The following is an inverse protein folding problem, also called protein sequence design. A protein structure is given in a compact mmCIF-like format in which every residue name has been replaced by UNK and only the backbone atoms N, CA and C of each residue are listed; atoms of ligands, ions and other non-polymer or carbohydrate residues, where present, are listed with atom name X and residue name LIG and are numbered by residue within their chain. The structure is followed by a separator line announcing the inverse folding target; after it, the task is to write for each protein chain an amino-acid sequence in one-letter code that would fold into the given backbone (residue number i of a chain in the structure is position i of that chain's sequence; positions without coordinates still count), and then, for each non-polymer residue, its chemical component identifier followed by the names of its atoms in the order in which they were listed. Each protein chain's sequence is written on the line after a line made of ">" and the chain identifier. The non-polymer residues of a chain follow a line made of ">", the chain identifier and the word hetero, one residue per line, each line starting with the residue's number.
data_IF_718804512854
#
_entry.id   IF_718804512854
#
_cell.length_a   1.000
_cell.length_b   1.000
_cell.length_c   1.000
_cell.angle_alpha   90.00
_cell.angle_beta   90.00
_cell.angle_gamma   90.00
#
_symmetry.space_group_name_H-M   'P 1'
#
loop_
_entity.id
_entity.type
_entity.pdbx_description
1 polymer ?
#
# COMPACT_ATOMS: atom_id res chain seq x y z
N UNK A 1 -19.60 16.02 21.01
CA UNK A 1 -18.04 15.07 20.63
C UNK A 1 -18.26 14.90 19.45
N UNK A 2 -16.96 16.24 18.48
CA UNK A 2 -17.16 15.40 17.27
C UNK A 2 -17.39 14.23 16.82
N UNK A 3 -17.59 14.22 15.51
CA UNK A 3 -17.84 12.10 15.15
C UNK A 3 -16.60 11.17 14.82
N UNK A 4 -15.77 11.77 15.09
CA UNK A 4 -14.64 10.82 15.13
C UNK A 4 -13.91 10.74 16.43
N UNK A 5 -14.63 11.48 17.50
CA UNK A 5 -14.34 10.55 18.90
C UNK A 5 -14.44 9.65 19.57
N UNK A 6 -15.47 8.94 18.46
CA UNK A 6 -15.92 7.37 18.93
C UNK A 6 -14.31 6.53 18.41
N UNK A 7 -13.67 6.79 17.17
CA UNK A 7 -12.65 5.81 16.82
C UNK A 7 -11.37 5.65 17.49
N UNK A 8 -11.03 6.74 17.66
CA UNK A 8 -10.23 7.17 18.69
C UNK A 8 -9.86 6.28 19.82
N UNK A 9 -11.06 5.82 20.61
CA UNK A 9 -11.09 5.36 21.85
C UNK A 9 -11.59 3.88 21.57
N UNK A 10 -12.04 3.17 20.27
CA UNK A 10 -12.61 2.02 19.99
C UNK A 10 -11.52 0.69 20.60
N UNK A 11 -10.37 0.90 20.93
CA UNK A 11 -9.41 -0.07 21.70
C UNK A 11 -9.98 -0.11 23.22
N UNK A 12 -10.99 0.89 24.28
CA UNK A 12 -11.38 0.83 24.75
C UNK A 12 -12.64 -0.49 24.65
N UNK A 13 -13.09 -0.69 24.14
CA UNK A 13 -14.17 -1.76 23.53
C UNK A 13 -14.04 -2.85 22.93
N UNK A 14 -13.42 -2.75 22.01
CA UNK A 14 -12.46 -3.69 21.12
C UNK A 14 -10.95 -4.42 21.42
N UNK A 15 -10.61 -5.02 22.12
CA UNK A 15 -9.79 -5.50 22.97
C UNK A 15 -8.69 -5.80 21.45
N UNK A 16 -8.73 -6.37 20.18
CA UNK A 16 -8.23 -6.72 19.29
C UNK A 16 -7.90 -5.66 18.75
N UNK A 17 -8.14 -4.48 18.72
CA UNK A 17 -7.86 -2.97 17.88
C UNK A 17 -6.51 -2.33 19.13
N UNK A 18 -5.54 -2.11 18.81
CA UNK A 18 -4.31 -1.63 19.55
C UNK A 18 -4.56 -0.34 19.86
N UNK A 19 -3.92 0.43 21.01
CA UNK A 19 -4.44 1.45 21.27
C UNK A 19 -3.25 2.41 20.66
N UNK A 20 -2.73 1.85 19.30
CA UNK A 20 -1.72 3.17 18.81
C UNK A 20 -1.96 2.53 17.28
N UNK A 21 -1.02 3.51 16.13
CA UNK A 21 -1.30 3.74 15.14
C UNK A 21 0.18 2.98 14.52
N UNK A 22 0.90 2.04 15.20
CA UNK A 22 2.27 1.15 15.13
C UNK A 22 2.43 0.69 13.59
N UNK A 23 1.16 0.12 13.73
CA UNK A 23 0.70 -1.27 12.26
C UNK A 23 0.58 -0.07 11.09
N UNK A 24 -0.14 0.68 11.27
CA UNK A 24 -0.08 1.97 9.53
C UNK A 24 1.12 2.93 9.75
N UNK A 25 1.74 2.91 11.12
CA UNK A 25 3.17 3.78 10.73
C UNK A 25 4.17 2.94 10.18
N UNK A 26 4.24 1.36 10.16
CA UNK A 26 5.05 0.96 10.09
C UNK A 26 5.37 0.56 8.82
N UNK A 27 3.71 0.01 7.98
CA UNK A 27 3.17 0.10 6.27
C UNK A 27 3.61 1.33 6.00
N UNK A 28 3.36 2.40 6.26
CA UNK A 28 4.23 3.78 5.55
C UNK A 28 5.07 4.17 5.46
N UNK A 29 6.29 3.86 6.35
CA UNK A 29 7.41 4.21 6.86
C UNK A 29 8.55 3.96 5.70
N UNK A 30 8.48 2.72 4.95
CA UNK A 30 9.14 2.78 3.90
C UNK A 30 9.35 3.65 2.75
N UNK A 31 7.89 4.44 2.01
CA UNK A 31 7.78 4.96 1.02
C UNK A 31 8.21 6.35 1.78
N UNK A 32 8.18 6.93 3.30
CA UNK A 32 8.30 8.07 3.64
C UNK A 32 10.04 8.38 3.72
N UNK A 33 10.55 6.91 3.78
CA UNK A 33 12.08 6.73 3.88
C UNK A 33 12.93 7.47 2.83
N UNK A 34 12.24 6.13 1.42
CA UNK A 34 12.39 6.61 0.38
C UNK A 34 12.14 8.12 -0.26
N UNK A 35 11.34 9.02 0.09
CA UNK A 35 10.91 9.81 -0.21
C UNK A 35 11.84 11.11 0.30
N UNK A 36 12.54 10.83 1.58
CA UNK A 36 12.79 11.76 2.26
C UNK A 36 14.22 11.50 1.65
N UNK A 37 15.20 10.34 0.61
CA UNK A 37 16.25 9.94 0.62
C UNK A 37 16.43 10.24 -0.87
N UNK A 38 15.77 10.32 -1.28
CA UNK A 38 15.06 10.60 -3.08
C UNK A 38 14.92 11.71 -3.18
N UNK A 39 14.40 12.80 -2.57
CA UNK A 39 13.25 13.68 -2.47
C UNK A 39 12.66 13.74 -3.66
N UNK A 40 11.97 12.70 -4.12
CA UNK A 40 10.91 11.95 -4.53
C UNK A 40 10.83 12.97 -5.56
N UNK A 41 9.74 13.21 -6.50
CA UNK A 41 9.70 13.38 -7.91
C UNK A 41 8.45 14.64 -7.90
N UNK A 42 8.84 15.55 -9.03
CA UNK A 42 7.87 16.95 -8.97
C UNK A 42 6.63 16.92 -10.37
N UNK A 43 6.97 16.17 -11.18
CA UNK A 43 6.14 15.72 -12.80
C UNK A 43 4.98 14.57 -12.06
N UNK A 44 4.07 15.26 -12.53
CA UNK A 44 2.53 14.07 -12.34
C UNK A 44 2.62 13.13 -13.03
N UNK A 45 3.69 12.49 -14.11
CA UNK A 45 3.88 10.96 -14.40
C UNK A 45 5.11 10.37 -13.20
N UNK A 46 6.23 11.01 -12.47
CA UNK A 46 6.86 10.53 -11.40
C UNK A 46 5.98 10.52 -10.07
N UNK A 47 5.09 11.07 -9.97
CA UNK A 47 3.93 10.73 -8.52
C UNK A 47 3.31 9.94 -9.32
N UNK A 48 2.41 9.80 -10.06
CA UNK A 48 1.75 8.61 -10.15
C UNK A 48 2.77 7.29 -10.66
N UNK A 49 4.28 7.42 -10.78
CA UNK A 49 4.89 6.19 -10.72
C UNK A 49 4.94 6.01 -9.36
N UNK A 50 5.48 6.46 -8.42
CA UNK A 50 5.86 6.45 -7.07
C UNK A 50 4.32 6.12 -6.04
N UNK A 51 3.56 6.89 -6.53
CA UNK A 51 2.33 5.88 -6.11
C UNK A 51 1.65 4.92 -6.45
N UNK A 52 1.92 4.13 -7.45
CA UNK A 52 1.72 2.92 -8.21
C UNK A 52 2.46 1.96 -7.32
N UNK A 53 3.70 1.95 -7.38
CA UNK A 53 4.86 1.12 -7.34
C UNK A 53 4.69 0.67 -5.77
N UNK A 54 4.81 1.58 -4.77
CA UNK A 54 4.77 1.76 -3.60
C UNK A 54 3.80 1.58 -3.14
N UNK A 55 2.65 1.31 -3.63
CA UNK A 55 0.75 0.57 -3.42
C UNK A 55 1.04 -0.76 -3.97
N UNK A 56 1.75 -0.82 -4.94
CA UNK A 56 2.39 -2.72 -5.50
C UNK A 56 2.97 -3.29 -4.86
N UNK A 57 3.80 -2.75 -3.79
CA UNK A 57 5.14 -3.14 -2.95
C UNK A 57 4.12 -3.37 -1.47
N UNK A 58 3.69 -2.92 -1.34
CA UNK A 58 2.97 -3.28 0.02
C UNK A 58 1.98 -3.82 -0.18
N UNK A 59 1.40 -3.99 -1.11
CA UNK A 59 -0.09 -4.64 -1.18
C UNK A 59 0.34 -6.22 -1.49
N UNK A 60 1.51 -6.31 -2.36
CA UNK A 60 2.33 -7.80 -2.54
C UNK A 60 2.79 -8.28 -1.30
N UNK A 61 3.31 -7.61 -0.28
CA UNK A 61 4.32 -7.72 0.44
C UNK A 61 2.79 -8.15 1.73
N UNK A 62 2.05 -7.85 1.77
CA UNK A 62 0.71 -7.90 3.07
C UNK A 62 -0.27 -9.31 2.58
N UNK A 63 -0.30 -9.32 0.82
CA UNK A 63 -0.48 -10.94 0.75
C UNK A 63 0.68 -11.92 0.25
N UNK A 64 1.75 -11.75 0.93
CA UNK A 64 2.88 -12.95 0.87
C UNK A 64 2.88 -13.23 -0.66
N UNK A 65 2.96 -12.22 -1.38
CA UNK A 65 3.09 -12.63 -3.07
C UNK A 65 4.40 -11.74 -3.47
N UNK A 66 4.65 -12.42 -4.09
CA UNK A 66 6.00 -11.74 -4.83
C UNK A 66 6.04 -10.81 -5.82
N UNK A 67 6.65 -9.49 -5.54
CA UNK A 67 6.49 -8.11 -6.13
C UNK A 67 7.12 -8.47 -7.70
N UNK A 68 8.17 -9.13 -7.95
CA UNK A 68 8.90 -9.22 -9.24
C UNK A 68 7.64 -9.90 -10.15
N UNK A 69 7.65 -11.01 -9.66
CA UNK A 69 6.62 -11.88 -10.35
C UNK A 69 4.96 -10.95 -10.58
N UNK A 70 4.41 -10.16 -9.86
CA UNK A 70 3.48 -9.37 -10.46
C UNK A 70 4.02 -8.40 -11.61
N UNK A 71 4.87 -7.60 -11.30
CA UNK A 71 5.01 -6.43 -12.20
C UNK A 71 5.64 -6.88 -13.44
N UNK A 72 6.49 -8.44 -13.84
CA UNK A 72 6.68 -9.05 -14.70
C UNK A 72 5.18 -9.68 -15.64
N UNK A 73 3.93 -10.15 -14.68
CA UNK A 73 2.56 -10.65 -15.25
C UNK A 73 2.16 -9.33 -15.77
N UNK A 74 2.45 -8.14 -15.26
CA UNK A 74 1.62 -6.75 -15.47
C UNK A 74 1.94 -6.57 -17.03
N UNK A 75 3.39 -6.26 -17.11
CA UNK A 75 4.04 -5.67 -18.45
C UNK A 75 4.23 -7.03 -19.10
N UNK A 76 3.85 -7.98 -19.01
CA UNK A 76 3.17 -9.24 -19.95
C UNK A 76 2.06 -9.00 -20.62
N UNK A 77 1.23 -8.74 -19.88
CA UNK A 77 -0.39 -9.10 -20.10
C UNK A 77 -0.41 -7.14 -20.73
N UNK A 78 0.13 -6.43 -20.56
CA UNK A 78 -0.11 -5.00 -21.61
C UNK A 78 0.51 -5.40 -22.98
N UNK A 79 1.70 -5.75 -22.81
CA UNK A 79 2.63 -5.69 -24.28
C UNK A 79 1.66 -7.42 -24.90
N UNK A 80 0.67 -7.99 -24.52
CA UNK A 80 -0.35 -9.44 -25.14
C UNK A 80 -1.53 -8.49 -25.32
N UNK A 81 -1.90 -8.15 -24.63
CA UNK A 81 -3.59 -7.23 -24.51
C UNK A 81 -4.01 -7.94 -24.24
N UNK A 82 -3.42 -8.81 -22.56
CA UNK A 82 -4.10 -9.99 -22.07
C UNK A 82 -4.80 -8.89 -20.95
N UNK A 83 -6.31 -9.97 -19.57
CA UNK A 83 -6.05 -8.91 -19.06
C UNK A 83 -5.11 -9.26 -17.57
N UNK A 84 -5.21 -7.75 -17.03
CA UNK A 84 -3.88 -8.09 -15.59
C UNK A 84 -4.46 -8.68 -15.20
N UNK A 85 -3.24 -9.11 -13.80
CA UNK A 85 -3.02 -9.86 -12.72
C UNK A 85 -3.81 -8.84 -11.83
N UNK A 86 -4.80 -9.23 -10.87
CA UNK A 86 -5.32 -8.63 -10.13
C UNK A 86 -4.60 -8.30 -9.02
N UNK A 87 -4.09 -7.11 -8.23
CA UNK A 87 -3.08 -6.66 -7.42
C UNK A 87 -3.69 -7.27 -6.13
N UNK A 88 -5.22 -7.24 -5.36
CA UNK A 88 -5.90 -7.42 -4.52
C UNK A 88 -6.28 -8.92 -4.91
N UNK A 89 -5.82 -9.87 -3.96
CA UNK A 89 -6.34 -11.44 -3.95
C UNK A 89 -8.00 -11.30 -3.51
N UNK A 90 -9.00 -11.45 -3.88
CA UNK A 90 -10.23 -11.78 -3.55
C UNK A 90 -10.68 -12.90 -2.94
N UNK A 91 -10.10 -13.03 -1.80
CA UNK A 91 -10.41 -13.62 -0.43
C UNK A 91 -10.75 -13.25 0.58
N UNK A 92 -11.72 -12.92 1.17
CA UNK A 92 -12.31 -12.37 2.26
C UNK A 92 -12.06 -13.90 3.38
#
# INVERSE_FOLDING_TARGET
>A
MGKAAKDYFRFLTEPEVEPTNNGTERQIRPVVIDRRITQGTRGDAGIRWCERIWTTIATCKKHQRNVFDFIHESVIAYWSNKKYPSLICQKL
#
